data_IF_070903287127
#
_entry.id   IF_070903287127
#
_cell.length_a   1.000
_cell.length_b   1.000
_cell.length_c   1.000
_cell.angle_alpha   90.00
_cell.angle_beta   90.00
_cell.angle_gamma   90.00
#
_symmetry.space_group_name_H-M   'P 1'
#
loop_
_entity.id
_entity.type
_entity.pdbx_description
1 polymer ?
#
# COMPACT_ATOMS: atom_id res chain seq x y z
N UNK A 1 -19.44 -22.90 23.71
CA UNK A 1 -18.38 -21.86 24.15
C UNK A 1 -17.39 -22.24 23.60
N UNK A 2 -16.85 -21.14 22.35
CA UNK A 2 -15.73 -21.32 22.16
C UNK A 2 -14.78 -19.89 23.03
N UNK A 3 -14.58 -20.27 23.44
CA UNK A 3 -13.55 -19.37 24.36
C UNK A 3 -12.23 -19.60 23.50
N UNK A 4 -11.55 -19.17 22.60
CA UNK A 4 -10.40 -18.51 22.22
C UNK A 4 -10.21 -17.19 21.92
N UNK A 5 -9.46 -16.53 22.79
CA UNK A 5 -9.17 -15.16 22.58
C UNK A 5 -8.70 -15.09 20.93
N UNK A 6 -9.21 -15.09 20.23
CA UNK A 6 -8.48 -14.66 18.70
C UNK A 6 -7.23 -13.72 18.02
N UNK A 7 -6.32 -14.94 18.31
CA UNK A 7 -4.91 -14.92 18.68
C UNK A 7 -4.04 -13.78 17.24
N UNK A 8 -5.21 -13.69 16.11
CA UNK A 8 -5.00 -12.79 15.26
C UNK A 8 -4.88 -11.28 15.10
N UNK A 9 -5.29 -10.60 15.91
CA UNK A 9 -5.44 -9.54 16.35
C UNK A 9 -4.22 -8.68 16.82
N UNK A 10 -2.89 -8.43 16.51
CA UNK A 10 -2.18 -8.09 16.92
C UNK A 10 -2.58 -5.76 17.33
N UNK A 11 -2.86 -5.65 18.18
CA UNK A 11 -2.87 -4.50 18.47
C UNK A 11 -2.00 -3.60 17.84
N UNK A 12 -2.48 -2.46 17.59
CA UNK A 12 -1.17 -1.39 17.13
C UNK A 12 -0.77 -0.97 18.05
N UNK A 13 0.57 -1.45 18.33
CA UNK A 13 1.96 -0.71 19.04
C UNK A 13 2.97 0.14 18.04
N UNK A 14 2.00 1.38 17.80
CA UNK A 14 2.21 2.65 17.12
C UNK A 14 3.80 2.33 15.97
N UNK A 15 4.51 1.56 17.01
CA UNK A 15 5.91 1.54 16.02
C UNK A 15 6.03 0.71 14.53
N UNK A 16 4.75 -0.38 14.56
CA UNK A 16 4.68 -0.94 13.24
C UNK A 16 4.14 0.41 12.02
N UNK A 17 3.31 1.35 12.34
CA UNK A 17 3.40 2.31 11.04
C UNK A 17 4.20 3.03 11.59
N UNK A 18 4.93 3.48 12.27
CA UNK A 18 6.01 4.02 12.38
C UNK A 18 7.48 4.09 11.47
N UNK A 19 7.62 2.23 11.36
CA UNK A 19 9.15 2.00 10.57
C UNK A 19 8.25 2.61 8.86
N UNK A 20 9.72 2.91 8.39
CA UNK A 20 9.89 3.63 7.19
C UNK A 20 9.64 2.88 6.13
N UNK A 21 10.29 1.47 6.24
CA UNK A 21 9.96 0.33 5.36
C UNK A 21 8.59 -0.26 5.34
N UNK A 22 7.86 -0.19 6.49
CA UNK A 22 6.16 -0.69 6.00
C UNK A 22 5.81 0.73 5.82
N UNK A 23 5.96 1.66 6.15
CA UNK A 23 5.44 2.90 5.01
C UNK A 23 5.52 2.91 4.17
N UNK A 24 6.63 3.02 3.46
CA UNK A 24 7.17 2.36 2.10
C UNK A 24 6.68 1.52 1.40
N UNK A 25 6.46 0.44 1.92
CA UNK A 25 5.92 -0.73 1.36
C UNK A 25 3.93 -0.85 1.38
N UNK A 26 3.48 -0.60 2.13
CA UNK A 26 2.09 0.01 2.23
C UNK A 26 1.01 0.65 0.91
N UNK A 27 2.37 2.00 1.33
CA UNK A 27 1.60 3.31 0.62
C UNK A 27 1.20 2.86 -0.80
N UNK A 28 2.31 2.25 -1.73
CA UNK A 28 1.47 2.36 -2.91
C UNK A 28 0.44 1.78 -3.25
N UNK A 29 -0.13 0.81 -2.16
CA UNK A 29 -1.30 0.27 -2.11
C UNK A 29 -2.46 1.18 -1.86
N UNK A 30 -2.33 1.67 -0.96
CA UNK A 30 -3.23 2.53 -0.14
C UNK A 30 -3.41 3.48 -1.26
N UNK A 31 -2.50 4.53 -2.00
CA UNK A 31 -2.22 5.55 -2.67
C UNK A 31 -3.35 4.98 -3.92
N UNK A 32 -3.59 3.90 -4.12
CA UNK A 32 -4.03 3.50 -5.37
C UNK A 32 -4.94 3.17 -5.28
N UNK A 33 -5.36 2.34 -4.06
CA UNK A 33 -6.50 2.10 -4.11
C UNK A 33 -7.91 3.14 -3.45
N UNK A 34 -6.38 4.61 -2.88
CA UNK A 34 -7.47 5.87 -2.41
C UNK A 34 -7.63 6.38 -3.78
N UNK A 35 -7.11 6.30 -4.44
CA UNK A 35 -7.74 6.66 -6.00
C UNK A 35 -8.84 6.33 -7.08
N UNK A 36 -9.36 5.34 -6.16
CA UNK A 36 -10.29 4.62 -7.21
C UNK A 36 -11.67 5.60 -6.42
N UNK A 37 -12.73 5.51 -7.30
CA UNK A 37 -14.25 6.41 -7.33
C UNK A 37 -15.22 5.31 -6.89
N UNK A 38 -15.98 4.91 -5.93
CA UNK A 38 -16.92 4.04 -5.70
C UNK A 38 -18.58 5.05 -6.21
N UNK A 39 -18.99 4.45 -7.12
CA UNK A 39 -19.92 4.38 -7.92
C UNK A 39 -21.10 3.54 -7.58
N UNK A 40 -22.49 3.70 -7.32
CA UNK A 40 -23.67 3.00 -7.59
C UNK A 40 -24.02 2.72 -8.69
N UNK A 41 -24.37 1.38 -9.11
CA UNK A 41 -24.97 0.66 -10.38
C UNK A 41 -25.92 0.49 -10.10
N UNK A 42 -27.21 0.13 -10.83
CA UNK A 42 -28.26 -0.05 -10.89
C UNK A 42 -28.59 -0.54 -12.28
N UNK A 43 -28.23 -1.28 -12.14
CA UNK A 43 -28.82 -2.47 -13.73
C UNK A 43 -27.51 -1.55 -14.56
N UNK A 44 -27.90 -1.18 -15.86
CA UNK A 44 -26.93 -0.27 -17.04
C UNK A 44 -27.17 1.59 -16.23
N UNK A 45 -27.78 1.54 -15.20
CA UNK A 45 -27.06 3.38 -14.93
C UNK A 45 -26.54 3.01 -13.57
N UNK A 46 -25.93 4.82 -13.73
CA UNK A 46 -24.73 4.88 -13.04
C UNK A 46 -25.17 6.13 -11.85
N UNK A 47 -24.93 5.96 -9.91
CA UNK A 47 -25.26 7.10 -9.59
C UNK A 47 -26.94 7.45 -9.97
N UNK A 48 -27.58 6.09 -9.79
CA UNK A 48 -29.31 6.43 -9.77
C UNK A 48 -29.67 7.27 -8.72
N UNK A 49 -29.16 7.21 -7.30
CA UNK A 49 -29.85 7.17 -6.24
C UNK A 49 -28.62 7.94 -5.58
N UNK A 50 -29.17 9.41 -5.38
CA UNK A 50 -28.73 10.64 -5.28
C UNK A 50 -27.81 10.84 -3.82
N UNK A 51 -28.82 10.21 -2.58
CA UNK A 51 -28.42 9.89 -1.06
C UNK A 51 -27.04 8.99 -1.48
N UNK A 52 -27.42 7.86 -2.21
CA UNK A 52 -26.17 7.05 -1.91
C UNK A 52 -24.70 7.47 -2.73
N UNK A 53 -25.27 8.44 -3.87
CA UNK A 53 -23.86 9.12 -4.58
C UNK A 53 -23.19 10.36 -3.47
N UNK A 54 -23.66 11.04 -2.61
CA UNK A 54 -23.64 11.99 -1.53
C UNK A 54 -22.50 11.23 -0.51
N UNK A 55 -23.26 9.93 0.10
CA UNK A 55 -22.11 9.18 1.18
C UNK A 55 -20.98 8.75 0.43
N UNK A 56 -21.25 8.53 -0.90
CA UNK A 56 -19.97 7.46 -1.29
C UNK A 56 -18.69 8.61 -1.91
N UNK A 57 -19.24 9.65 -2.51
CA UNK A 57 -18.95 11.34 -2.34
C UNK A 57 -17.75 11.60 -0.53
N UNK A 58 -18.96 12.19 -0.24
CA UNK A 58 -18.49 12.50 1.43
C UNK A 58 -19.03 11.65 2.74
N UNK A 59 -18.00 11.05 2.87
CA UNK A 59 -18.38 9.78 4.02
C UNK A 59 -18.83 10.16 4.84
N UNK A 60 -18.47 11.16 5.61
CA UNK A 60 -18.49 11.90 6.58
C UNK A 60 -17.44 13.36 6.61
N UNK A 61 -18.05 14.46 7.87
CA UNK A 61 -17.19 15.41 7.73
C UNK A 61 -15.80 15.46 8.32
N UNK A 62 -15.44 14.58 8.49
CA UNK A 62 -13.56 14.80 8.62
C UNK A 62 -13.00 13.89 7.63
N UNK A 63 -13.16 13.29 6.83
CA UNK A 63 -12.92 12.92 5.87
C UNK A 63 -12.99 12.82 4.21
N UNK A 64 -12.76 12.72 3.66
CA UNK A 64 -13.39 12.20 2.00
C UNK A 64 -13.21 10.75 1.66
N UNK A 65 -13.50 10.44 0.62
CA UNK A 65 -13.53 8.76 0.27
C UNK A 65 -11.95 8.31 0.35
N UNK A 66 -11.33 9.43 0.02
CA UNK A 66 -9.96 9.33 -0.78
C UNK A 66 -9.34 8.91 0.62
N UNK A 67 -9.37 9.94 1.60
CA UNK A 67 -8.84 9.35 3.16
C UNK A 67 -9.42 8.41 4.03
N UNK A 68 -10.61 7.64 3.81
CA UNK A 68 -11.50 6.86 4.41
C UNK A 68 -10.23 5.51 3.60
N UNK A 69 -10.23 5.19 2.52
CA UNK A 69 -9.85 3.95 1.66
C UNK A 69 -8.54 4.10 2.24
N UNK A 70 -7.73 5.26 2.18
CA UNK A 70 -6.44 5.33 2.46
C UNK A 70 -6.17 4.61 3.99
N UNK A 71 -6.59 5.31 4.97
CA UNK A 71 -7.10 4.81 6.05
C UNK A 71 -7.03 3.28 6.71
N UNK A 72 -8.23 3.08 5.80
CA UNK A 72 -8.65 1.66 5.80
C UNK A 72 -7.86 0.22 5.00
N UNK A 73 -6.60 0.97 4.29
CA UNK A 73 -5.96 -0.09 3.58
C UNK A 73 -4.95 -0.06 3.84
N UNK A 74 -4.61 1.04 5.19
CA UNK A 74 -3.05 0.81 6.38
C UNK A 74 -3.59 0.11 7.09
N UNK A 75 -4.70 -0.19 7.48
CA UNK A 75 -5.36 -1.31 8.36
C UNK A 75 -4.85 -2.59 8.23
N UNK A 76 -5.88 -2.81 6.60
CA UNK A 76 -5.82 -3.90 6.06
C UNK A 76 -4.19 -4.92 5.97
N UNK A 77 -3.51 -3.90 5.76
CA UNK A 77 -2.41 -4.46 5.20
C UNK A 77 -1.07 -4.80 6.42
N UNK A 78 -1.60 -3.94 8.06
CA UNK A 78 -1.02 -3.91 8.57
C UNK A 78 -0.88 -5.05 10.08
N UNK A 79 -2.97 -4.84 10.20
CA UNK A 79 -3.34 -5.59 10.96
C UNK A 79 -4.12 -7.26 10.26
N UNK A 80 -3.80 -7.29 9.13
CA UNK A 80 -4.85 -8.34 8.30
C UNK A 80 -6.33 -8.02 8.13
N UNK A 81 -7.10 -7.08 9.04
CA UNK A 81 -8.03 -7.07 9.25
C UNK A 81 -8.39 -5.32 9.18
N UNK A 82 -9.42 -4.61 8.34
CA UNK A 82 -9.83 -3.28 8.16
C UNK A 82 -11.49 -3.40 8.25
N UNK A 83 -12.01 -2.05 9.03
CA UNK A 83 -13.21 -2.14 9.60
C UNK A 83 -13.83 -0.99 9.26
N UNK A 84 -14.65 -0.75 8.17
CA UNK A 84 -15.66 0.59 8.45
C UNK A 84 -17.25 0.54 8.95
N UNK A 85 -17.73 1.55 10.11
CA UNK A 85 -19.08 1.62 10.61
C UNK A 85 -19.61 1.99 9.59
N UNK A 86 -21.00 1.35 9.15
CA UNK A 86 -21.92 2.25 8.25
C UNK A 86 -22.59 2.52 9.07
N UNK A 87 -22.64 3.76 9.15
CA UNK A 87 -24.33 4.42 10.23
C UNK A 87 -25.33 4.78 9.15
N UNK A 88 -26.40 4.07 9.46
CA UNK A 88 -27.28 4.54 9.04
C UNK A 88 -28.83 5.00 9.81
N UNK A 89 -29.58 5.51 8.94
CA UNK A 89 -30.50 5.90 9.33
C UNK A 89 -31.90 5.30 9.89
N UNK A 90 -32.88 6.11 10.58
CA UNK A 90 -33.95 5.22 11.13
C UNK A 90 -35.18 4.08 9.99
N UNK A 91 -34.54 4.72 8.31
CA UNK A 91 -35.02 3.70 7.49
C UNK A 91 -34.09 2.26 6.87
N UNK A 92 -32.92 2.15 7.43
CA UNK A 92 -31.94 1.84 7.65
C UNK A 92 -30.99 1.59 6.34
N UNK A 93 -30.55 3.21 5.65
CA UNK A 93 -30.20 3.82 4.81
C UNK A 93 -28.93 4.32 5.34
N UNK A 94 -28.20 4.13 4.48
CA UNK A 94 -26.40 4.53 5.09
C UNK A 94 -26.24 6.15 4.74
N UNK A 95 -25.56 6.90 5.57
CA UNK A 95 -26.00 8.03 6.17
C UNK A 95 -24.45 8.85 6.17
N UNK A 96 -23.60 7.86 6.66
CA UNK A 96 -22.35 7.68 6.82
C UNK A 96 -21.39 7.00 6.79
N UNK A 97 -19.96 6.85 6.73
CA UNK A 97 -19.12 5.90 6.62
C UNK A 97 -17.78 6.52 7.71
N UNK A 98 -17.22 5.58 9.05
CA UNK A 98 -16.35 5.93 9.56
C UNK A 98 -15.16 4.50 9.49
N UNK A 99 -14.13 4.89 9.06
CA UNK A 99 -13.23 3.70 9.54
C UNK A 99 -12.55 3.31 10.69
N UNK A 100 -12.67 2.32 11.34
CA UNK A 100 -12.45 1.64 13.01
C UNK A 100 -11.33 1.38 13.19
N UNK A 101 -10.35 2.27 13.89
CA UNK A 101 -8.99 1.70 14.56
C UNK A 101 -9.30 1.87 16.10
N UNK A 102 -9.18 0.57 16.28
CA UNK A 102 -9.23 0.05 17.07
C UNK A 102 -7.59 -0.93 17.85
N UNK A 103 -7.45 -1.20 18.80
CA UNK A 103 -6.22 -1.75 19.63
C UNK A 103 -6.63 -2.65 20.20
N UNK A 104 -7.92 -3.30 19.58
CA UNK A 104 -7.89 -4.74 20.25
C UNK A 104 -9.98 -4.81 19.59
N UNK A 105 -9.48 -5.71 19.17
CA UNK A 105 -11.52 -6.55 18.65
C UNK A 105 -11.51 -7.69 19.37
N UNK A 106 -12.80 -8.36 19.98
CA UNK A 106 -13.45 -9.37 20.25
C UNK A 106 -14.95 -9.69 19.62
N UNK A 107 -14.57 -11.07 19.12
CA UNK A 107 -15.69 -11.51 18.30
C UNK A 107 -16.95 -12.19 19.45
N UNK A 108 -17.98 -11.70 18.97
CA UNK A 108 -19.24 -12.07 19.96
C UNK A 108 -20.45 -12.36 19.35
N UNK A 109 -21.06 -13.78 19.75
CA UNK A 109 -22.00 -14.29 19.13
C UNK A 109 -23.59 -14.44 20.15
N UNK A 110 -24.48 -13.50 19.57
CA UNK A 110 -25.58 -13.51 20.39
C UNK A 110 -26.13 -15.21 20.52
N UNK A 111 -27.32 -15.08 21.62
CA UNK A 111 -27.07 -16.42 21.58
C UNK A 111 -29.02 -16.70 20.30
N UNK A 112 -29.12 -15.70 19.36
CA UNK A 112 -29.91 -16.18 18.48
C UNK A 112 -29.22 -16.46 17.27
N UNK A 113 -27.44 -16.33 17.50
CA UNK A 113 -26.04 -16.51 16.10
C UNK A 113 -26.19 -15.47 15.21
N UNK A 114 -26.61 -14.43 16.14
CA UNK A 114 -26.21 -12.68 15.38
C UNK A 114 -24.98 -12.67 15.89
N UNK A 115 -23.99 -12.23 15.16
CA UNK A 115 -22.34 -11.79 15.11
C UNK A 115 -22.28 -10.41 14.97
N UNK A 116 -21.39 -10.07 16.60
CA UNK A 116 -21.23 -8.60 16.58
C UNK A 116 -19.44 -8.60 17.12
N UNK A 117 -18.77 -7.36 16.80
CA UNK A 117 -17.52 -7.10 17.08
C UNK A 117 -17.66 -6.03 17.75
N UNK A 118 -16.88 -6.30 18.99
CA UNK A 118 -16.65 -5.39 20.25
C UNK A 118 -15.29 -4.74 20.15
N UNK A 119 -14.86 -3.56 19.65
CA UNK A 119 -13.67 -3.32 19.62
C UNK A 119 -13.28 -2.20 20.89
N UNK A 120 -11.87 -2.08 21.40
CA UNK A 120 -11.36 -1.73 22.26
C UNK A 120 -10.75 -0.14 21.47
N UNK A 121 -11.17 0.99 21.89
CA UNK A 121 -10.01 2.00 21.25
C UNK A 121 -8.65 2.46 22.21
N UNK A 122 -8.25 2.97 21.73
CA UNK A 122 -6.52 3.17 22.36
C UNK A 122 -6.85 3.81 23.81
N UNK A 123 -8.31 4.72 23.90
CA UNK A 123 -8.73 5.51 25.19
C UNK A 123 -9.32 4.36 26.04
N UNK A 124 -9.02 2.75 25.56
CA UNK A 124 -10.01 2.11 27.09
C UNK A 124 -11.49 2.43 26.89
N UNK A 125 -12.26 2.99 25.66
CA UNK A 125 -13.66 2.99 25.50
C UNK A 125 -13.56 1.61 24.50
N UNK A 126 -14.74 0.88 24.37
CA UNK A 126 -15.29 -0.05 24.38
C UNK A 126 -16.60 0.46 23.64
N UNK A 127 -16.53 -0.10 21.91
CA UNK A 127 -17.89 -0.32 21.06
C UNK A 127 -18.10 -1.35 20.39
N UNK A 128 -19.99 -1.80 20.40
CA UNK A 128 -19.85 -2.98 20.11
C UNK A 128 -20.55 -3.29 18.75
N UNK A 129 -20.33 -3.48 18.28
CA UNK A 129 -21.41 -3.22 16.34
C UNK A 129 -22.00 -4.15 15.77
N UNK A 130 -22.79 -4.65 15.35
CA UNK A 130 -23.48 -5.76 14.43
C UNK A 130 -22.82 -5.88 13.27
N UNK A 131 -22.21 -7.34 12.89
CA UNK A 131 -21.06 -7.22 12.12
C UNK A 131 -21.94 -6.70 10.88
N UNK A 132 -23.26 -7.11 10.66
CA UNK A 132 -24.14 -6.47 9.37
C UNK A 132 -23.94 -5.45 9.00
N UNK A 133 -23.70 -4.24 9.94
CA UNK A 133 -23.37 -2.91 9.77
C UNK A 133 -22.11 -2.57 9.88
N UNK A 134 -21.08 -3.58 9.41
CA UNK A 134 -19.50 -2.90 9.31
C UNK A 134 -19.17 -3.40 8.09
N UNK A 135 -18.40 -3.19 7.41
CA UNK A 135 -17.65 -3.38 5.87
C UNK A 135 -16.63 -3.77 6.39
N UNK A 136 -16.22 -5.53 6.15
CA UNK A 136 -15.01 -5.60 6.59
C UNK A 136 -14.17 -6.62 5.70
N UNK A 137 -13.09 -6.09 5.34
CA UNK A 137 -11.82 -6.53 4.07
C UNK A 137 -10.98 -7.19 5.18
N UNK A 138 -10.34 -7.92 4.69
CA UNK A 138 -9.80 -8.94 5.03
C UNK A 138 -8.28 -9.75 4.21
N UNK A 139 -7.05 -9.59 4.67
CA UNK A 139 -5.99 -9.80 4.07
C UNK A 139 -5.38 -11.87 4.76
N UNK A 140 -5.40 -12.22 3.81
CA UNK A 140 -4.42 -13.97 4.18
C UNK A 140 -5.90 -14.61 5.45
N UNK A 141 -6.76 -14.84 4.34
CA UNK A 141 -8.26 -15.64 5.36
C UNK A 141 -7.92 -17.00 5.33
N UNK A 142 -6.77 -17.57 6.17
CA UNK A 142 -6.19 -18.71 6.50
C UNK A 142 -6.84 -19.58 7.76
N UNK A 143 -6.64 -19.02 8.21
CA UNK A 143 -6.26 -19.99 10.08
C UNK A 143 -8.35 -19.80 10.77
N UNK A 144 -8.18 -18.40 10.10
CA UNK A 144 -9.68 -18.10 11.05
C UNK A 144 -11.08 -18.02 10.02
N UNK A 145 -12.17 -18.05 10.92
CA UNK A 145 -13.02 -18.24 9.89
C UNK A 145 -14.00 -16.93 9.63
N UNK A 146 -13.53 -16.15 10.54
CA UNK A 146 -14.19 -14.32 10.28
C UNK A 146 -12.89 -13.47 10.14
N UNK A 147 -12.08 -13.82 10.75
CA UNK A 147 -10.88 -12.76 10.51
C UNK A 147 -9.46 -13.48 9.69
N UNK A 148 -8.98 -12.18 9.04
CA UNK A 148 -7.65 -12.17 8.38
C UNK A 148 -7.06 -12.46 9.55
N UNK A 149 -5.49 -13.41 8.64
CA UNK A 149 -4.62 -13.30 9.32
C UNK A 149 -3.54 -11.99 9.39
N UNK A 150 -3.01 -11.69 10.74
CA UNK A 150 -2.08 -10.27 11.09
C UNK A 150 -0.64 -10.89 10.31
N UNK A 151 0.01 -9.86 9.65
CA UNK A 151 1.53 -9.97 9.12
C UNK A 151 2.72 -9.94 10.24
N UNK A 152 1.90 -9.25 11.64
CA UNK A 152 2.23 -8.94 13.16
C UNK A 152 3.45 -9.86 13.30
N UNK A 153 3.62 -11.75 13.06
CA UNK A 153 4.17 -12.43 13.71
C UNK A 153 5.34 -12.70 12.61
N UNK A 154 5.08 -12.07 11.74
CA UNK A 154 6.48 -12.61 10.36
C UNK A 154 6.97 -11.13 10.43
N UNK A 155 6.55 -10.08 10.60
CA UNK A 155 7.15 -8.73 10.43
C UNK A 155 7.68 -8.79 11.27
N UNK A 156 7.25 -8.56 12.89
CA UNK A 156 8.07 -8.08 13.91
C UNK A 156 9.56 -8.46 14.34
N UNK A 157 9.80 -9.71 13.96
CA UNK A 157 11.34 -10.52 13.91
C UNK A 157 11.95 -9.55 12.72
N UNK A 158 11.77 -9.32 12.10
CA UNK A 158 12.22 -8.77 10.73
C UNK A 158 12.50 -7.19 11.13
N UNK A 159 11.18 -6.28 11.75
CA UNK A 159 11.93 -5.12 12.06
C UNK A 159 12.85 -4.91 13.29
N UNK A 160 12.93 -6.18 13.91
CA UNK A 160 13.90 -5.86 15.10
C UNK A 160 15.34 -6.00 14.71
N UNK A 161 15.17 -6.95 13.48
CA UNK A 161 16.49 -7.20 12.76
C UNK A 161 17.30 -5.66 11.94
N UNK A 162 16.12 -4.59 11.25
CA UNK A 162 16.12 -3.65 10.93
C UNK A 162 17.13 -2.78 12.50
N UNK A 163 16.19 -2.41 13.50
CA UNK A 163 16.37 -1.77 14.65
C UNK A 163 17.60 -1.84 15.23
N UNK A 164 17.95 -3.05 15.44
CA UNK A 164 19.33 -3.51 15.73
C UNK A 164 20.11 -3.58 15.31
N UNK A 165 20.03 -3.37 14.22
CA UNK A 165 20.42 -3.12 12.98
C UNK A 165 21.17 -1.37 12.84
N UNK A 166 20.39 -0.83 12.97
CA UNK A 166 20.68 1.00 12.88
C UNK A 166 21.13 1.74 14.46
N UNK A 167 20.80 0.47 15.37
CA UNK A 167 21.03 1.28 16.40
C UNK A 167 22.67 0.39 16.64
N UNK A 168 23.40 -0.55 16.08
CA UNK A 168 24.50 -1.23 15.48
C UNK A 168 25.32 -0.05 14.92
N UNK A 169 24.60 0.78 13.85
CA UNK A 169 25.86 1.33 12.86
C UNK A 169 25.36 2.63 13.91
N UNK A 170 24.71 3.32 14.68
CA UNK A 170 24.45 4.45 15.53
C UNK A 170 25.70 4.29 16.19
N UNK A 171 25.38 2.91 17.09
CA UNK A 171 26.68 2.56 17.83
C UNK A 171 28.53 2.85 17.66
N UNK A 172 28.09 2.30 16.21
CA UNK A 172 29.53 2.34 15.26
C UNK A 172 29.73 3.74 15.49
N UNK A 173 28.99 4.60 14.91
CA UNK A 173 29.66 5.55 14.25
C UNK A 173 30.14 6.48 15.42
N UNK A 174 28.97 6.20 16.90
CA UNK A 174 29.23 6.99 18.26
C UNK A 174 30.95 6.89 19.04
N UNK A 175 31.25 4.92 18.22
CA UNK A 175 32.47 4.52 18.93
C UNK A 175 33.39 4.80 17.99
N UNK A 176 33.42 5.17 17.10
CA UNK A 176 34.56 5.75 16.29
C UNK A 176 35.51 6.57 16.54
N UNK A 177 34.71 7.40 17.52
CA UNK A 177 35.65 8.69 18.16
C UNK A 177 36.48 7.79 19.69
N UNK A 178 36.14 6.71 20.02
CA UNK A 178 36.64 6.09 21.16
C UNK A 178 37.92 5.27 21.13
N UNK A 179 38.59 5.53 22.05
CA UNK A 179 39.86 4.95 22.14
C UNK A 179 40.54 3.95 21.50
N UNK A 180 41.18 4.33 20.11
CA UNK A 180 41.58 4.75 19.17
C UNK A 180 43.17 3.82 19.35
N UNK A 181 44.02 4.02 20.55
CA UNK A 181 45.37 4.15 20.93
C UNK A 181 45.24 3.27 22.62
N UNK A 182 45.63 2.06 22.39
CA UNK A 182 46.61 1.38 23.89
C UNK A 182 47.73 2.08 23.93
N UNK A 183 48.08 2.89 25.08
CA UNK A 183 49.13 2.98 25.22
C UNK A 183 49.72 1.51 26.99
N UNK A 184 51.01 1.02 26.51
CA UNK A 184 51.90 -0.30 27.33
C UNK A 184 52.65 0.77 27.77
N UNK A 185 52.98 0.74 29.00
CA UNK A 185 53.77 1.34 29.65
C UNK A 185 55.01 0.04 29.86
N UNK A 186 56.00 0.52 29.83
CA UNK A 186 57.57 -1.06 29.79
C UNK A 186 57.43 -0.67 31.96
N UNK A 187 57.36 0.27 32.20
CA UNK A 187 57.62 0.68 33.41
C UNK A 187 56.65 0.80 34.62
N UNK A 188 56.86 0.74 35.98
CA UNK A 188 55.44 0.47 36.73
C UNK A 188 55.26 2.06 37.19
N UNK A 189 54.01 2.83 36.80
CA UNK A 189 54.04 4.70 37.01
C UNK A 189 52.96 4.12 38.47
N UNK A 190 52.70 5.63 38.49
CA UNK A 190 52.04 5.87 39.45
C UNK A 190 50.68 6.46 38.44
N UNK A 191 49.14 6.03 38.99
CA UNK A 191 48.35 6.04 38.52
C UNK A 191 48.00 7.56 37.65
N UNK A 192 48.49 8.47 38.41
CA UNK A 192 48.44 10.09 37.87
C UNK A 192 49.43 10.54 36.98
N UNK A 193 50.40 9.44 36.76
CA UNK A 193 51.57 9.65 35.51
C UNK A 193 51.78 8.84 34.58
N UNK A 194 50.71 7.82 34.22
CA UNK A 194 49.42 7.47 33.39
C UNK A 194 48.96 8.32 32.68
N UNK A 195 47.65 8.92 33.38
CA UNK A 195 47.34 10.46 32.87
C UNK A 195 47.71 11.23 32.37
N UNK A 196 48.61 11.59 32.83
CA UNK A 196 49.59 12.87 32.41
C UNK A 196 50.27 12.68 30.91
N UNK A 197 51.24 11.69 31.07
CA UNK A 197 51.42 10.94 29.84
C UNK A 197 50.61 10.40 28.94
N UNK A 198 49.48 10.07 29.06
CA UNK A 198 48.07 9.75 28.08
C UNK A 198 47.71 11.06 27.24
N UNK A 199 47.53 11.95 28.86
CA UNK A 199 47.00 13.14 28.05
C UNK A 199 48.03 14.03 27.19
N UNK A 200 49.27 14.28 27.16
CA UNK A 200 50.30 14.27 26.46
C UNK A 200 50.42 13.75 25.28
N UNK A 201 50.18 12.05 24.77
CA UNK A 201 49.90 11.80 24.16
C UNK A 201 48.99 12.15 23.28
N UNK A 202 47.73 12.59 23.72
CA UNK A 202 46.83 13.17 22.77
C UNK A 202 46.70 14.48 22.62
N UNK A 203 47.35 15.13 23.18
CA UNK A 203 47.89 16.26 23.08
C UNK A 203 48.95 16.80 21.86
N UNK A 204 50.39 15.86 21.76
CA UNK A 204 51.01 15.47 20.37
C UNK A 204 50.53 14.68 19.63
N UNK A 205 50.25 14.29 19.85
CA UNK A 205 49.76 12.97 18.42
C UNK A 205 48.49 13.19 17.61
N UNK A 206 47.31 13.07 18.50
CA UNK A 206 46.00 13.22 17.86
C UNK A 206 45.13 14.56 17.74
N UNK A 207 45.44 15.48 18.66
CA UNK A 207 44.96 16.46 18.08
C UNK A 207 46.18 17.27 16.98
N UNK A 208 45.11 17.31 16.06
CA UNK A 208 45.90 17.46 14.76
C UNK A 208 45.74 19.00 14.80
N UNK A 209 46.79 19.45 15.02
CA UNK A 209 47.39 21.19 14.01
C UNK A 209 47.00 20.90 12.50
N UNK A 210 46.92 21.94 11.94
CA UNK A 210 46.92 21.93 10.24
C UNK A 210 48.15 21.95 9.65
N UNK A 211 49.56 21.92 10.39
CA UNK A 211 51.02 21.35 10.29
C UNK A 211 51.35 19.80 10.79
N UNK A 212 51.00 18.89 11.33
CA UNK A 212 51.16 17.91 11.32
C UNK A 212 51.61 16.89 10.76
N UNK A 213 53.47 16.54 10.16
CA UNK A 213 53.64 15.04 9.73
C UNK A 213 53.19 13.94 10.31
N UNK A 214 53.03 13.06 9.48
CA UNK A 214 52.09 11.90 9.75
C UNK A 214 53.05 10.68 10.44
N UNK A 215 54.21 11.24 10.98
CA UNK A 215 55.04 10.16 11.62
C UNK A 215 55.06 10.85 13.59
N UNK A 216 54.89 10.06 14.35
CA UNK A 216 55.28 10.17 15.70
C UNK A 216 56.33 9.10 16.23
N UNK A 217 57.14 10.05 16.63
CA UNK A 217 58.09 9.26 17.56
C UNK A 217 57.92 8.70 19.13
N UNK A 218 57.67 7.39 19.26
CA UNK A 218 57.79 7.20 20.63
C UNK A 218 58.79 6.37 21.18
N UNK A 219 59.16 7.09 22.52
CA UNK A 219 60.04 6.37 23.57
C UNK A 219 60.03 5.29 23.66
N UNK A 220 61.23 3.93 23.64
CA UNK A 220 61.10 2.91 23.99
C UNK A 220 60.30 2.46 25.89
N UNK A 221 59.98 3.69 26.24
CA UNK A 221 59.51 3.06 27.65
C UNK A 221 57.60 3.29 27.21
N UNK A 222 57.49 2.98 26.65
CA UNK A 222 56.06 3.24 25.91
C UNK A 222 55.63 2.58 24.46
N UNK A 223 54.91 1.50 24.42
CA UNK A 223 54.26 1.09 23.57
C UNK A 223 52.49 1.30 23.10
N UNK A 224 52.78 1.87 22.01
CA UNK A 224 51.79 2.38 21.26
C UNK A 224 51.14 1.20 20.72
N UNK A 225 49.79 1.23 20.58
CA UNK A 225 48.87 0.07 20.12
C UNK A 225 47.83 0.39 19.56
N UNK A 226 47.58 0.20 18.37
CA UNK A 226 46.27 0.41 18.02
C UNK A 226 45.31 -0.22 17.80
N UNK A 227 43.78 0.28 18.52
CA UNK A 227 42.66 -0.75 18.88
C UNK A 227 42.08 -0.40 17.61
N UNK A 228 41.66 -1.44 17.22
CA UNK A 228 40.61 -1.29 16.60
C UNK A 228 39.37 -1.86 17.31
N UNK A 229 38.26 -0.78 17.36
CA UNK A 229 37.34 -1.14 17.99
C UNK A 229 36.38 -2.13 17.25
N UNK A 230 36.23 -3.61 17.32
CA UNK A 230 35.50 -4.62 17.16
C UNK A 230 34.19 -3.65 16.68
N UNK A 231 33.58 -3.06 15.92
CA UNK A 231 32.03 -2.69 15.72
C UNK A 231 31.83 -3.86 14.53
N UNK A 232 30.71 -4.31 15.05
CA UNK A 232 29.79 -5.08 14.47
C UNK A 232 28.89 -4.20 13.04
N UNK A 233 29.35 -3.76 11.87
CA UNK A 233 28.20 -3.26 10.68
C UNK A 233 28.17 -4.48 9.94
N UNK A 234 26.34 -4.51 10.10
CA UNK A 234 26.10 -5.17 9.04
C UNK A 234 26.57 -5.18 7.54
N UNK A 235 26.89 -5.95 6.75
CA UNK A 235 27.05 -6.13 5.38
C UNK A 235 25.68 -5.65 4.47
N UNK A 236 25.91 -4.62 3.41
CA UNK A 236 25.21 -3.90 2.59
C UNK A 236 24.40 -5.44 2.03
N UNK A 237 24.56 -6.74 2.04
CA UNK A 237 23.95 -7.74 0.87
C UNK A 237 22.75 -7.84 2.19
N UNK A 238 23.02 -8.21 3.39
CA UNK A 238 22.20 -8.33 4.57
C UNK A 238 21.40 -7.21 4.67
N UNK A 239 21.69 -6.17 4.93
CA UNK A 239 20.63 -5.09 4.98
C UNK A 239 19.26 -5.34 3.67
N UNK A 240 20.24 -5.21 2.35
CA UNK A 240 19.30 -5.39 1.31
C UNK A 240 18.76 -6.57 1.58
N UNK A 241 19.25 -8.11 2.14
CA UNK A 241 18.14 -8.79 1.83
C UNK A 241 17.12 -8.88 2.87
N UNK A 242 17.33 -8.11 3.62
CA UNK A 242 16.25 -7.98 5.02
C UNK A 242 14.87 -6.95 4.69
N UNK A 243 15.69 -5.95 3.73
CA UNK A 243 14.58 -4.99 3.23
C UNK A 243 13.99 -5.67 2.10
N UNK A 244 14.89 -6.70 1.42
CA UNK A 244 13.40 -7.37 0.40
C UNK A 244 12.03 -8.21 1.23
N UNK A 245 12.58 -9.29 2.27
CA UNK A 245 11.88 -9.84 2.78
C UNK A 245 10.92 -9.16 2.86
N UNK A 246 11.08 -7.71 3.78
CA UNK A 246 9.81 -7.05 4.11
C UNK A 246 9.03 -6.46 2.93
N UNK A 247 9.90 -5.92 2.17
CA UNK A 247 9.01 -5.77 0.53
C UNK A 247 8.02 -6.86 0.59
N UNK A 248 8.38 -8.01 -0.09
CA UNK A 248 7.91 -9.39 -0.18
C UNK A 248 6.73 -9.64 0.64
N UNK A 249 7.11 -8.90 1.61
CA UNK A 249 5.50 -9.66 2.89
C UNK A 249 4.39 -8.73 2.55
N UNK A 250 5.10 -7.53 1.88
CA UNK A 250 3.86 -6.82 1.55
C UNK A 250 3.36 -6.99 -0.21
N UNK A 251 4.03 -7.81 -0.65
CA UNK A 251 3.98 -8.22 -1.85
C UNK A 251 3.85 -7.21 -2.86
N UNK A 252 5.04 -6.04 -2.30
CA UNK A 252 5.46 -4.96 -3.01
C UNK A 252 7.53 -5.23 -3.30
N UNK A 253 7.54 -4.02 -3.98
CA UNK A 253 8.74 -4.47 -4.65
C UNK A 253 9.60 -3.05 -4.94
N UNK A 254 10.92 -2.74 -4.97
CA UNK A 254 11.72 -1.38 -5.23
C UNK A 254 11.17 -0.38 -6.30
N UNK A 255 10.61 -1.08 -7.54
CA UNK A 255 10.46 -0.21 -8.46
C UNK A 255 8.85 0.43 -8.34
N UNK A 256 8.11 -0.27 -7.70
CA UNK A 256 6.70 -0.14 -7.02
C UNK A 256 7.02 1.33 -6.29
N UNK A 257 7.73 0.64 -5.20
CA UNK A 257 8.07 1.51 -4.14
C UNK A 257 8.69 2.91 -4.35
N UNK A 258 9.48 3.17 -5.27
CA UNK A 258 9.98 4.10 -6.05
C UNK A 258 9.53 4.50 -7.13
N UNK A 259 8.60 4.11 -7.36
CA UNK A 259 7.41 4.32 -8.59
C UNK A 259 8.60 4.62 -9.88
N UNK A 260 9.33 4.01 -9.89
CA UNK A 260 10.21 3.77 -11.11
C UNK A 260 9.74 1.96 -11.66
N UNK A 261 8.48 2.00 -12.67
CA UNK A 261 8.24 0.47 -12.48
C UNK A 261 7.45 0.66 -14.35
N UNK A 262 7.95 -0.11 -15.06
CA UNK A 262 6.76 -0.25 -16.16
C UNK A 262 5.54 -0.75 -16.03
N UNK A 263 4.64 -0.48 -17.35
CA UNK A 263 3.46 -0.47 -17.35
C UNK A 263 2.90 -1.85 -17.78
N UNK A 264 4.16 -2.65 -17.79
CA UNK A 264 3.98 -4.10 -17.35
C UNK A 264 3.54 -4.37 -15.54
N UNK A 265 4.94 -3.80 -14.89
CA UNK A 265 4.80 -4.19 -13.92
C UNK A 265 3.80 -3.44 -12.99
N UNK A 266 3.28 -2.40 -13.24
CA UNK A 266 2.13 -2.00 -13.14
C UNK A 266 0.68 -2.28 -12.98
N UNK A 267 0.72 -2.90 -14.35
CA UNK A 267 -0.46 -4.19 -14.42
C UNK A 267 -0.66 -5.06 -13.77
N UNK A 268 0.49 -5.65 -13.71
CA UNK A 268 1.14 -7.05 -12.83
C UNK A 268 0.30 -6.71 -11.61
N UNK A 269 1.14 -5.59 -10.65
CA UNK A 269 0.89 -5.08 -9.47
C UNK A 269 -0.93 -4.95 -9.39
N UNK A 270 -1.40 -4.36 -10.20
CA UNK A 270 -2.89 -4.30 -10.19
C UNK A 270 -3.74 -5.50 -10.26
N UNK A 271 -3.66 -5.98 -11.06
CA UNK A 271 -3.99 -7.65 -11.16
C UNK A 271 -4.43 -8.45 -10.11
N UNK A 272 -2.90 -8.40 -9.23
CA UNK A 272 -2.83 -9.04 -8.11
C UNK A 272 -2.81 -8.77 -6.82
N UNK A 273 -2.71 -7.23 -6.46
CA UNK A 273 -2.40 -6.44 -5.48
C UNK A 273 -3.96 -5.68 -5.19
N UNK A 274 -3.89 -4.99 -6.34
CA UNK A 274 -5.29 -3.54 -6.41
C UNK A 274 -6.43 -4.42 -6.38
N UNK A 275 -6.86 -5.01 -7.04
CA UNK A 275 -7.93 -5.63 -7.77
C UNK A 275 -8.45 -6.33 -6.57
N UNK A 276 -7.64 -7.45 -5.93
CA UNK A 276 -8.63 -8.13 -5.49
C UNK A 276 -9.27 -7.42 -4.46
N UNK A 277 -8.75 -6.19 -3.62
CA UNK A 277 -8.65 -5.29 -2.91
C UNK A 277 -10.30 -4.80 -3.26
N UNK A 278 -10.28 -4.58 -4.38
CA UNK A 278 -11.70 -3.77 -4.90
C UNK A 278 -12.59 -4.22 -5.01
N UNK A 279 -12.19 -5.44 -5.14
CA UNK A 279 -13.35 -6.58 -5.32
C UNK A 279 -14.44 -6.40 -3.62
N UNK A 280 -12.95 -6.89 -2.91
CA UNK A 280 -13.40 -6.81 -1.24
C UNK A 280 -14.13 -5.99 -0.69
N UNK A 281 -14.00 -4.60 -1.43
CA UNK A 281 -14.67 -3.26 -0.70
C UNK A 281 -16.15 -3.32 -1.88
N UNK A 282 -15.54 -3.12 -2.63
CA UNK A 282 -17.42 -3.88 -4.05
C UNK A 282 -18.91 -4.40 -2.79
N UNK A 283 -17.91 -5.88 -3.12
CA UNK A 283 -18.64 -6.63 -2.55
C UNK A 283 -19.15 -5.89 -1.12
N UNK A 284 -18.07 -5.69 -0.20
CA UNK A 284 -18.28 -5.11 0.94
C UNK A 284 -19.35 -4.07 1.52
N UNK A 285 -19.33 -2.70 0.62
CA UNK A 285 -20.03 -1.62 0.22
C UNK A 285 -21.83 -2.23 -0.34
N UNK A 286 -21.35 -3.35 -1.20
CA UNK A 286 -22.84 -3.11 -1.53
C UNK A 286 -23.64 -4.11 -0.49
N UNK A 287 -23.22 -5.14 0.02
CA UNK A 287 -23.78 -5.62 0.97
C UNK A 287 -24.31 -5.03 2.45
N UNK A 288 -23.11 -3.43 2.64
CA UNK A 288 -23.65 -2.61 3.91
C UNK A 288 -24.97 -1.90 3.60
N UNK A 289 -24.47 -1.56 2.03
CA UNK A 289 -25.59 -0.58 1.74
C UNK A 289 -26.70 -0.67 0.98
N UNK A 290 -27.09 -2.26 1.01
CA UNK A 290 -28.43 -2.54 0.07
C UNK A 290 -28.95 -4.08 0.68
N UNK A 291 -29.88 -4.06 0.85
CA UNK A 291 -30.58 -5.41 1.43
C UNK A 291 -30.85 -6.14 0.64
N UNK A 292 -30.66 -7.73 0.93
CA UNK A 292 -30.78 -8.88 0.07
C UNK A 292 -31.61 -8.73 -1.22
N UNK A 293 -32.93 -8.08 -1.40
CA UNK A 293 -33.84 -7.55 -1.97
C UNK A 293 -33.38 -6.89 -3.18
N UNK A 294 -32.82 -5.73 -2.77
CA UNK A 294 -32.43 -4.21 -3.81
C UNK A 294 -30.97 -4.69 -4.02
N UNK A 295 -30.29 -5.90 -3.95
CA UNK A 295 -29.52 -6.35 -4.30
C UNK A 295 -29.76 -7.51 -5.61
N UNK A 296 -31.01 -8.04 -5.57
CA UNK A 296 -31.30 -8.82 -6.39
C UNK A 296 -31.84 -8.33 -7.44
N UNK A 297 -32.33 -6.59 -7.04
CA UNK A 297 -32.86 -6.05 -8.00
C UNK A 297 -31.55 -5.18 -9.57
N UNK A 298 -30.29 -5.91 -8.56
CA UNK A 298 -29.49 -5.01 -9.48
C UNK A 298 -28.75 -3.48 -9.03
N UNK A 299 -28.88 -3.74 -7.79
CA UNK A 299 -27.82 -2.74 -7.24
C UNK A 299 -26.60 -3.14 -6.59
N UNK A 300 -25.40 -2.67 -6.83
CA UNK A 300 -24.40 -2.74 -6.53
C UNK A 300 -23.77 -1.07 -6.03
N UNK A 301 -22.65 -1.41 -5.72
CA UNK A 301 -21.08 -0.65 -5.17
C UNK A 301 -20.18 -1.07 -5.97
N UNK A 302 -19.61 -0.50 -6.57
CA UNK A 302 -18.40 -0.50 -7.95
C UNK A 302 -17.17 0.33 -7.50
N UNK A 303 -16.04 -0.21 -7.24
CA UNK A 303 -14.86 0.53 -6.70
C UNK A 303 -14.30 0.63 -9.18
N UNK A 304 -14.32 1.56 -9.52
CA UNK A 304 -13.80 1.55 -10.80
C UNK A 304 -12.55 1.80 -10.68
N UNK A 305 -11.36 1.31 -10.87
CA UNK A 305 -9.97 1.79 -11.88
C UNK A 305 -9.72 1.47 -13.04
N UNK A 306 -10.06 2.87 -13.54
CA UNK A 306 -9.41 3.18 -15.20
C UNK A 306 -8.23 2.76 -15.21
N UNK A 307 -8.18 1.30 -15.87
CA UNK A 307 -7.09 0.58 -15.72
C UNK A 307 -6.13 1.72 -17.24
N UNK A 308 -7.14 2.01 -17.80
CA UNK A 308 -6.68 2.47 -19.32
C UNK A 308 -6.52 3.76 -18.85
N UNK A 309 -6.85 4.61 -17.78
CA UNK A 309 -5.75 6.05 -17.71
C UNK A 309 -4.60 6.06 -16.94
N UNK A 310 -4.45 4.85 -16.73
CA UNK A 310 -2.57 4.54 -16.39
C UNK A 310 -1.92 3.95 -17.62
N UNK A 311 -2.38 3.49 -18.72
CA UNK A 311 -1.94 3.28 -19.67
C UNK A 311 -0.93 4.32 -20.33
N UNK A 312 0.33 3.90 -20.78
CA UNK A 312 1.23 4.56 -21.46
C UNK A 312 0.71 5.55 -22.37
N UNK A 313 1.20 6.32 -23.32
CA UNK A 313 1.07 7.38 -24.04
C UNK A 313 1.19 6.75 -25.31
N UNK A 314 1.98 5.60 -25.13
CA UNK A 314 2.02 4.89 -26.58
C UNK A 314 0.79 3.93 -26.71
N UNK A 315 1.04 3.27 -25.65
CA UNK A 315 -0.62 2.49 -25.72
C UNK A 315 -1.97 3.08 -25.97
N UNK A 316 -2.06 4.08 -25.48
CA UNK A 316 -3.32 5.21 -25.57
C UNK A 316 -3.31 5.20 -27.28
N UNK A 317 -1.65 5.96 -27.90
CA UNK A 317 -2.05 5.82 -29.48
C UNK A 317 -2.22 4.57 -30.17
N UNK A 318 -1.88 3.16 -29.68
CA UNK A 318 -2.17 2.41 -30.41
C UNK A 318 -3.75 2.22 -30.31
N UNK A 319 -4.21 2.16 -29.13
CA UNK A 319 -5.68 1.98 -29.76
C UNK A 319 -6.57 2.45 -30.70
N UNK A 320 -5.96 4.10 -31.00
CA UNK A 320 -6.77 4.34 -32.35
C UNK A 320 -6.87 3.83 -32.94
N UNK A 321 -6.05 2.32 -33.00
CA UNK A 321 -6.37 1.43 -34.38
C UNK A 321 -7.84 1.22 -33.91
N UNK A 322 -8.16 0.43 -32.79
CA UNK A 322 -9.37 0.37 -32.76
C UNK A 322 -10.50 0.98 -32.90
N UNK A 323 -10.59 2.18 -32.92
CA UNK A 323 -11.64 3.37 -33.68
C UNK A 323 -12.00 3.35 -34.76
N UNK A 324 -10.35 2.88 -35.88
CA UNK A 324 -11.01 3.11 -37.38
C UNK A 324 -11.28 1.16 -37.54
N UNK A 325 -11.30 0.31 -36.83
CA UNK A 325 -12.29 -1.22 -36.46
C UNK A 325 -13.13 -0.97 -35.91
N UNK A 326 -13.92 -0.08 -35.50
CA UNK A 326 -15.17 -0.16 -34.82
C UNK A 326 -15.24 -0.59 -33.65
N UNK A 327 -13.76 -0.89 -32.88
CA UNK A 327 -14.67 -1.94 -31.73
C UNK A 327 -14.96 -1.31 -31.10
N UNK A 328 -14.36 0.15 -30.82
CA UNK A 328 -14.84 1.03 -29.68
C UNK A 328 -15.00 2.91 -30.91
N UNK A 329 -16.64 3.63 -30.23
CA UNK A 329 -16.44 4.37 -30.38
C UNK A 329 -15.80 5.57 -29.91
N UNK A 330 -16.02 6.97 -30.49
CA UNK A 330 -14.88 8.03 -30.47
C UNK A 330 -14.99 8.42 -28.69
N UNK A 331 -16.87 8.55 -28.81
CA UNK A 331 -16.79 8.29 -26.74
C UNK A 331 -16.64 7.85 -25.86
N UNK A 332 -16.14 6.44 -26.38
CA UNK A 332 -15.55 5.39 -25.40
C UNK A 332 -14.36 5.65 -25.25
N UNK A 333 -13.53 6.07 -26.27
CA UNK A 333 -12.22 6.36 -26.06
C UNK A 333 -12.06 8.03 -25.60
N UNK A 334 -12.36 8.71 -25.72
CA UNK A 334 -12.45 9.97 -25.20
C UNK A 334 -12.75 9.66 -23.34
N UNK A 335 -13.56 8.83 -22.80
CA UNK A 335 -14.25 8.55 -21.81
C UNK A 335 -13.12 7.64 -21.41
N UNK A 336 -12.91 7.01 -21.43
CA UNK A 336 -11.64 5.42 -21.52
C UNK A 336 -10.57 6.31 -20.92
N UNK A 337 -9.75 6.19 -22.34
CA UNK A 337 -8.63 6.41 -22.47
C UNK A 337 -8.12 7.41 -21.78
N UNK A 338 -8.63 8.93 -22.16
CA UNK A 338 -8.08 10.00 -22.40
C UNK A 338 -8.71 10.86 -20.77
N UNK A 339 -9.93 10.49 -20.45
CA UNK A 339 -10.56 10.86 -19.50
C UNK A 339 -11.07 12.66 -19.55
N UNK A 340 -12.13 12.04 -21.00
CA UNK A 340 -12.37 13.70 -21.39
C UNK A 340 -14.21 13.34 -21.96
N UNK A 341 -15.00 14.23 -21.46
CA UNK A 341 -16.09 14.24 -21.66
C UNK A 341 -16.43 13.85 -23.18
N UNK A 342 -17.64 13.39 -23.40
CA UNK A 342 -18.52 12.66 -24.57
C UNK A 342 -18.80 13.58 -25.52
N UNK A 343 -18.52 13.71 -26.57
CA UNK A 343 -18.83 15.24 -27.56
C UNK A 343 -20.16 14.57 -28.58
N UNK A 344 -21.10 15.60 -28.90
CA UNK A 344 -22.49 15.14 -29.69
C UNK A 344 -22.01 13.98 -31.07
N UNK A 345 -22.60 13.48 -31.63
CA UNK A 345 -22.19 12.41 -33.04
C UNK A 345 -21.12 11.49 -32.46
N UNK A 346 -20.24 11.77 -31.04
CA UNK A 346 -19.14 10.32 -30.81
C UNK A 346 -19.60 8.80 -30.50
N UNK A 347 -21.15 8.66 -30.49
CA UNK A 347 -20.70 6.93 -30.40
C UNK A 347 -20.91 6.72 -32.12
N UNK A 348 -20.89 7.51 -32.72
CA UNK A 348 -20.70 6.30 -34.11
C UNK A 348 -19.26 5.21 -33.65
N UNK A 349 -19.56 4.67 -34.30
CA UNK A 349 -18.48 3.51 -34.93
C UNK A 349 -18.02 3.73 -36.49
N UNK A 350 -16.75 3.88 -36.19
CA UNK A 350 -16.07 3.94 -36.95
C UNK A 350 -15.16 3.04 -38.13
N UNK A 351 -15.73 2.62 -39.69
CA UNK A 351 -15.17 1.64 -39.96
C UNK A 351 -14.30 2.22 -41.26
N UNK A 352 -13.07 1.49 -41.47
CA UNK A 352 -12.16 2.10 -42.53
C UNK A 352 -13.02 1.73 -44.00
N UNK A 353 -13.06 2.49 -44.54
CA UNK A 353 -13.48 1.85 -46.12
C UNK A 353 -12.72 1.00 -46.39
N UNK A 354 -11.34 0.17 -46.32
CA UNK A 354 -10.64 -0.76 -46.75
C UNK A 354 -11.11 -2.22 -46.12
N UNK A 355 -12.12 -1.72 -45.32
CA UNK A 355 -12.45 -2.98 -44.58
C UNK A 355 -13.86 -3.69 -44.99
N UNK A 356 -13.63 -4.83 -45.77
CA UNK A 356 -14.78 -5.65 -46.12
C UNK A 356 -15.50 -6.25 -45.01
N UNK A 357 -17.17 -6.50 -45.55
CA UNK A 357 -18.00 -7.24 -44.48
C UNK A 357 -17.30 -8.64 -44.83
N UNK A 358 -16.78 -9.75 -43.93
CA UNK A 358 -17.06 -11.60 -44.07
C UNK A 358 -18.10 -11.36 -44.23
N UNK A 359 -19.07 -11.76 -45.69
CA UNK A 359 -20.20 -12.68 -46.16
C UNK A 359 -21.34 -11.71 -46.64
N UNK A 360 -20.75 -10.48 -47.34
CA UNK A 360 -21.57 -9.72 -48.33
C UNK A 360 -20.74 -9.69 -49.21
N UNK A 361 -21.36 -10.66 -50.28
CA UNK A 361 -21.25 -11.10 -51.58
C UNK A 361 -21.27 -9.51 -52.38
N UNK A 362 -20.45 -8.44 -52.36
CA UNK A 362 -20.55 -7.25 -53.29
C UNK A 362 -21.04 -7.30 -54.86
N UNK A 363 -22.30 -7.14 -54.64
CA UNK A 363 -22.50 -6.79 -56.01
C UNK A 363 -22.13 -5.73 -56.53
N UNK A 364 -20.93 -5.66 -57.03
CA UNK A 364 -20.56 -4.36 -58.16
C UNK A 364 -21.82 -3.58 -58.50
N UNK A 365 -22.92 -2.56 -58.32
CA UNK A 365 -23.43 -2.29 -59.30
C UNK A 365 -22.34 -0.91 -60.08
N UNK A 366 -21.97 -1.81 -61.36
CA UNK A 366 -20.60 -1.22 -62.26
C UNK A 366 -20.79 -2.08 -63.61
N UNK A 367 -21.70 -2.98 -64.14
CA UNK A 367 -21.97 -3.96 -65.53
C UNK A 367 -23.20 -3.58 -65.55
N UNK A 368 -24.16 -2.43 -65.80
CA UNK A 368 -25.57 -2.03 -66.12
C UNK A 368 -25.47 -1.15 -67.29
N UNK A 369 -24.24 -0.82 -67.55
CA UNK A 369 -24.36 0.45 -68.83
C UNK A 369 -23.88 -0.16 -69.90
N UNK A 370 -23.80 -1.63 -70.49
CA UNK A 370 -23.33 -2.04 -71.86
C UNK A 370 -23.37 -3.25 -72.70
N UNK A 371 -25.23 -2.48 -72.81
CA UNK A 371 -26.05 -3.53 -73.58
C UNK A 371 -27.18 -2.49 -74.09
N UNK A 372 -27.31 -1.67 -74.70
CA UNK A 372 -27.93 -0.47 -75.69
C UNK A 372 -26.96 -0.02 -76.75
N UNK A 373 -26.29 -0.75 -77.32
CA UNK A 373 -26.38 0.35 -79.04
C UNK A 373 -25.91 -0.83 -79.71
N UNK A 374 -26.25 -1.93 -80.55
CA UNK A 374 -26.21 -1.81 -81.46
C UNK A 374 -27.55 -2.42 -82.77
#
# INVERSE_FOLDING_TARGET
MIDEPSSGFVGFSGNVYEADIVRSAVRPLANAVGKTVPKHRFGDKINPNIAVSMVLQEPNVLMSMQMLLEKTIWQYRVNGNAFIYVEKDDNGKPVALYPIVSHSLELLISPSGEYFIKFVLRDGKSYTFRYRDLIHIRNDFTSNEILGDSLAPSLLPLLEVVQTTDQGIIAAIRNSNVVKWLLKFNQTLRPEDIKENTKQFVEDFLKTSEEGMGAAGVDSKADAIQVQPYSYVPEKEQSAATRQRILDLFNSNDSIVQSDFTENQWIAYYETQIEPVLIQLSDGFTKAFFTRRERALGNSIMFESNNLQFASMQTKLQMVGWLDRGVMTVNEYRTIALGLEPVEGGDMRLLRKDTDRIGQNNIREGDADEEDSA
#
